data_IF_312657473904
#
_entry.id   IF_312657473904
#
_cell.length_a   1.000
_cell.length_b   1.000
_cell.length_c   1.000
_cell.angle_alpha   90.00
_cell.angle_beta   90.00
_cell.angle_gamma   90.00
#
_symmetry.space_group_name_H-M   'P 1'
#
loop_
_entity.id
_entity.type
_entity.pdbx_description
1 polymer ?
#
# COMPACT_ATOMS: atom_id res chain seq x y z
N UNK A 1 4.60 -10.65 -7.58
CA UNK A 1 3.24 -10.59 -6.85
C UNK A 1 3.63 -10.35 -5.72
N UNK A 2 3.44 -9.86 -4.51
CA UNK A 2 3.34 -10.15 -3.32
C UNK A 2 2.21 -9.74 -2.61
N UNK A 3 1.48 -10.39 -1.73
CA UNK A 3 -0.15 -10.57 -1.60
C UNK A 3 0.29 -9.78 -0.12
N UNK A 4 -0.25 -8.37 0.05
CA UNK A 4 -0.20 -7.90 1.35
C UNK A 4 -1.48 -7.42 2.37
N UNK A 5 -1.29 -7.35 3.55
CA UNK A 5 -2.67 -7.11 3.95
C UNK A 5 -2.55 -6.31 5.24
N UNK A 6 -3.11 -5.22 5.28
CA UNK A 6 -3.01 -4.29 6.06
C UNK A 6 -3.42 -4.66 7.59
N UNK A 7 -3.12 -4.30 8.56
CA UNK A 7 -3.61 -3.96 10.32
C UNK A 7 -3.10 -2.59 10.93
N UNK A 8 -4.55 -2.07 10.51
CA UNK A 8 -4.33 -0.70 11.05
C UNK A 8 -4.11 0.21 9.63
N UNK A 9 -5.21 0.94 9.41
CA UNK A 9 -4.97 1.48 8.08
C UNK A 9 -5.02 3.06 8.62
N UNK A 10 -4.00 3.47 9.52
CA UNK A 10 -3.38 4.73 9.48
C UNK A 10 -2.81 5.72 8.25
N UNK A 11 -2.49 6.55 9.17
CA UNK A 11 -1.37 7.24 8.13
C UNK A 11 -0.33 6.69 7.32
N UNK A 12 0.03 6.02 7.94
CA UNK A 12 1.76 5.05 7.34
C UNK A 12 1.29 3.90 6.38
N UNK A 13 -0.13 3.51 6.73
CA UNK A 13 -1.12 2.98 5.66
C UNK A 13 -1.14 3.75 4.50
N UNK A 14 -1.75 4.35 4.49
CA UNK A 14 -1.72 5.69 3.37
C UNK A 14 -1.16 5.67 2.63
N UNK A 15 0.56 6.14 3.55
CA UNK A 15 1.69 6.99 2.54
C UNK A 15 1.93 5.46 1.34
N UNK A 16 1.88 4.17 2.61
CA UNK A 16 2.57 3.05 1.67
C UNK A 16 1.45 2.87 0.48
N UNK A 17 0.45 2.66 0.59
CA UNK A 17 -0.71 2.04 -0.18
C UNK A 17 -0.38 3.42 -1.66
N UNK A 18 -0.61 4.81 -1.33
CA UNK A 18 -0.01 5.75 -2.32
C UNK A 18 1.27 5.97 -2.58
N UNK A 19 2.28 5.69 -2.49
CA UNK A 19 3.66 5.57 -3.14
C UNK A 19 3.55 4.36 -3.84
N UNK A 20 3.10 2.91 -3.14
CA UNK A 20 3.18 1.79 -3.88
C UNK A 20 2.24 2.26 -5.53
N UNK A 21 1.47 3.00 -5.46
CA UNK A 21 0.13 2.86 -6.83
C UNK A 21 1.38 3.99 -7.46
N UNK A 22 1.89 5.49 -7.06
CA UNK A 22 2.32 6.11 -7.71
C UNK A 22 4.19 5.77 -8.30
N UNK A 23 4.67 4.34 -7.56
CA UNK A 23 5.32 3.70 -8.04
C UNK A 23 4.88 2.81 -9.18
N UNK A 24 4.08 2.12 -9.26
CA UNK A 24 3.31 1.41 -10.52
C UNK A 24 2.65 2.44 -11.76
N UNK A 25 2.37 3.56 -11.23
CA UNK A 25 2.09 4.65 -12.81
C UNK A 25 3.16 5.70 -13.09
N UNK A 26 4.44 5.80 -12.49
CA UNK A 26 5.95 6.18 -13.08
C UNK A 26 6.98 5.74 -13.15
N UNK A 27 6.74 4.52 -12.87
CA UNK A 27 7.84 3.35 -13.13
C UNK A 27 9.28 3.28 -11.65
N UNK A 28 9.15 4.61 -10.69
CA UNK A 28 9.89 5.52 -9.63
C UNK A 28 9.14 5.76 -8.48
N UNK A 29 9.87 5.64 -7.71
CA UNK A 29 9.37 6.60 -6.37
C UNK A 29 10.67 7.31 -5.89
N UNK A 30 10.66 8.26 -4.86
CA UNK A 30 11.87 8.67 -4.20
C UNK A 30 11.74 8.11 -2.58
N UNK A 31 12.90 8.16 -2.12
CA UNK A 31 13.15 7.41 -1.21
C UNK A 31 12.96 5.38 -0.58
N UNK A 32 12.96 5.28 -1.69
CA UNK A 32 13.32 3.92 -2.15
C UNK A 32 14.79 3.15 -2.03
N UNK A 33 15.10 2.99 -0.80
CA UNK A 33 16.78 2.33 -1.05
C UNK A 33 17.34 1.48 -2.16
N UNK A 34 16.25 0.47 -2.16
CA UNK A 34 16.66 -0.54 -3.10
C UNK A 34 15.46 -1.20 -3.73
N UNK A 35 15.34 -0.96 -5.15
CA UNK A 35 14.19 -1.12 -5.84
C UNK A 35 13.98 -2.40 -6.53
N UNK A 36 15.03 -3.24 -6.49
CA UNK A 36 14.93 -4.61 -6.49
C UNK A 36 14.91 -5.70 -5.18
N UNK A 37 14.55 -6.20 -4.98
CA UNK A 37 15.12 -7.28 -3.76
C UNK A 37 14.76 -8.94 -4.01
N UNK A 38 15.35 -9.52 -4.32
CA UNK A 38 15.68 -11.35 -4.93
C UNK A 38 14.53 -11.04 -5.84
N UNK A 39 14.31 -10.33 -6.85
CA UNK A 39 13.16 -10.34 -8.10
C UNK A 39 11.99 -9.74 -8.13
N UNK A 40 12.14 -9.32 -6.71
CA UNK A 40 10.88 -8.07 -6.20
C UNK A 40 10.91 -6.99 -6.30
N UNK A 41 10.14 -6.36 -7.21
CA UNK A 41 9.79 -4.55 -7.12
C UNK A 41 8.80 -4.06 -6.40
N UNK A 42 8.48 -2.85 -5.95
CA UNK A 42 7.66 -2.38 -5.07
C UNK A 42 6.05 -2.36 -5.90
N UNK A 43 6.47 -2.42 -7.07
CA UNK A 43 5.30 -2.92 -8.06
C UNK A 43 4.65 -4.18 -7.85
N UNK A 44 5.31 -4.72 -7.68
CA UNK A 44 5.04 -6.42 -7.31
C UNK A 44 3.93 -6.18 -6.02
N UNK A 45 3.87 -4.95 -5.15
CA UNK A 45 2.97 -5.11 -3.88
C UNK A 45 1.47 -5.18 -4.62
N UNK A 46 0.82 -6.25 -3.96
CA UNK A 46 -0.84 -5.72 -4.35
C UNK A 46 -1.36 -6.07 -2.68
N UNK A 47 -2.08 -5.06 -2.52
CA UNK A 47 -3.01 -5.17 -1.35
C UNK A 47 -4.28 -5.92 -1.21
N UNK A 48 -4.17 -7.02 -0.72
CA UNK A 48 -5.42 -8.18 -0.85
C UNK A 48 -6.45 -8.03 0.38
N UNK A 49 -6.31 -7.77 1.70
CA UNK A 49 -6.70 -7.49 2.46
C UNK A 49 -6.25 -6.28 3.50
N UNK A 50 -7.64 -5.46 4.31
CA UNK A 50 -6.99 -4.44 5.12
C UNK A 50 -8.04 -4.46 6.57
N UNK A 51 -7.50 -4.02 7.71
CA UNK A 51 -8.20 -4.50 9.40
C UNK A 51 -8.53 -3.38 9.71
N UNK A 52 -9.56 -2.75 10.55
CA UNK A 52 -9.55 -1.60 11.19
C UNK A 52 -10.88 -1.36 12.32
N UNK A 53 -10.71 -0.87 12.71
CA UNK A 53 -11.82 -0.55 14.02
C UNK A 53 -12.88 0.20 13.68
N UNK A 54 -11.69 1.23 12.97
CA UNK A 54 -12.63 2.69 12.77
C UNK A 54 -14.04 2.49 12.25
N UNK A 55 -14.79 3.13 13.13
CA UNK A 55 -16.54 2.83 12.12
C UNK A 55 -16.09 3.66 10.75
N UNK A 56 -14.96 4.51 10.82
CA UNK A 56 -15.04 5.93 9.16
C UNK A 56 -14.66 4.67 8.26
N UNK A 57 -14.12 3.76 8.70
CA UNK A 57 -13.24 2.56 7.25
C UNK A 57 -13.44 2.02 7.61
N UNK A 58 -14.44 0.85 8.44
CA UNK A 58 -14.95 -0.51 8.45
C UNK A 58 -15.92 -0.56 7.38
N UNK A 59 -16.21 -1.52 6.52
CA UNK A 59 -16.90 -1.32 5.30
C UNK A 59 -16.80 -0.96 4.00
N UNK A 60 -15.69 0.13 4.15
CA UNK A 60 -14.92 1.11 3.04
C UNK A 60 -13.88 0.34 1.76
N UNK A 61 -13.87 0.52 0.78
CA UNK A 61 -12.69 0.08 0.14
C UNK A 61 -11.89 0.64 1.02
N UNK A 62 -9.97 -0.28 0.08
CA UNK A 62 -9.15 0.26 1.12
C UNK A 62 -8.62 2.26 0.33
N UNK A 63 -9.23 2.25 -0.71
CA UNK A 63 -8.68 3.33 -1.05
C UNK A 63 -9.50 4.53 -0.44
N UNK A 64 -10.70 4.37 -0.02
CA UNK A 64 -11.57 5.24 0.15
C UNK A 64 -11.02 4.92 2.35
N UNK A 65 -10.40 4.75 2.76
CA UNK A 65 -10.60 4.14 4.33
C UNK A 65 -8.97 4.68 4.38
N UNK A 66 -7.94 4.89 3.70
CA UNK A 66 -6.96 5.41 3.46
C UNK A 66 -6.70 7.64 3.72
N UNK A 67 -8.14 7.95 3.61
CA UNK A 67 -8.40 9.37 3.53
C UNK A 67 -9.25 9.23 4.94
#
# INVERSE_FOLDING_TARGET
MIRVAIVGVGNIASMLVQSVYMYKARGSVEGVMTENIGGYRVGDIDFVAAFDISRRKVGKDLGEAIY
#
